data_IF_912746042269
#
_entry.id   IF_912746042269
#
_cell.length_a   1.000
_cell.length_b   1.000
_cell.length_c   1.000
_cell.angle_alpha   90.00
_cell.angle_beta   90.00
_cell.angle_gamma   90.00
#
_symmetry.space_group_name_H-M   'P 1'
#
loop_
_entity.id
_entity.type
_entity.pdbx_description
1 polymer ?
#
# COMPACT_ATOMS: atom_id res chain seq x y z
N UNK A 1 19.15 43.83 -33.48
CA UNK A 1 19.85 42.28 -32.82
C UNK A 1 19.01 41.04 -32.76
N UNK A 2 19.75 40.05 -33.63
CA UNK A 2 18.67 38.79 -33.66
C UNK A 2 18.72 38.15 -32.53
N UNK A 3 17.61 37.48 -32.28
CA UNK A 3 17.15 36.82 -31.22
C UNK A 3 17.88 35.59 -30.90
N UNK A 4 19.10 35.51 -30.08
CA UNK A 4 19.74 34.05 -29.90
C UNK A 4 19.03 33.02 -28.89
N UNK A 5 17.99 33.31 -28.50
CA UNK A 5 17.11 32.57 -27.37
C UNK A 5 16.24 31.72 -27.92
N UNK A 6 16.76 30.36 -28.08
CA UNK A 6 15.80 29.48 -28.48
C UNK A 6 14.17 28.88 -27.50
N UNK A 7 13.14 28.75 -27.92
CA UNK A 7 12.12 28.49 -27.15
C UNK A 7 11.79 26.93 -27.40
N UNK A 8 10.57 26.39 -26.24
CA UNK A 8 10.70 25.04 -26.07
C UNK A 8 9.54 24.76 -27.26
N UNK A 9 8.89 25.76 -27.88
CA UNK A 9 8.12 25.77 -29.18
C UNK A 9 8.85 25.95 -30.52
N UNK A 10 10.15 26.50 -30.55
CA UNK A 10 10.76 26.55 -31.74
C UNK A 10 11.54 24.55 -31.70
N UNK A 11 11.47 23.49 -30.59
CA UNK A 11 12.00 22.62 -30.60
C UNK A 11 11.26 21.29 -30.37
N UNK A 12 9.61 21.22 -30.62
CA UNK A 12 8.57 21.22 -30.91
C UNK A 12 8.66 20.86 -32.41
N UNK A 13 8.57 22.71 -33.33
CA UNK A 13 8.89 22.57 -34.78
C UNK A 13 9.64 21.78 -35.47
N UNK A 14 10.94 21.01 -34.68
CA UNK A 14 11.51 20.55 -35.16
C UNK A 14 11.83 18.78 -34.36
N UNK A 15 10.29 18.67 -34.07
CA UNK A 15 9.77 17.14 -33.86
C UNK A 15 10.39 16.88 -32.42
N UNK A 16 11.01 17.72 -31.47
CA UNK A 16 10.95 17.11 -30.41
C UNK A 16 9.52 16.94 -28.99
N UNK A 17 9.93 15.78 -28.87
CA UNK A 17 8.32 15.50 -28.27
C UNK A 17 9.05 16.42 -26.74
N UNK A 18 6.98 16.44 -26.31
CA UNK A 18 6.84 17.53 -25.29
C UNK A 18 7.66 16.39 -23.84
N UNK A 19 8.16 17.22 -23.14
CA UNK A 19 8.58 16.55 -21.75
C UNK A 19 10.00 17.19 -21.03
N UNK A 20 10.56 16.35 -20.75
CA UNK A 20 11.88 15.99 -20.24
C UNK A 20 13.07 16.66 -21.30
N UNK A 21 12.83 15.91 -22.32
CA UNK A 21 13.98 15.92 -23.40
C UNK A 21 14.17 17.36 -24.11
N UNK A 22 12.80 18.09 -23.88
CA UNK A 22 12.81 19.57 -24.44
C UNK A 22 14.31 20.57 -23.29
N UNK A 23 13.77 20.07 -21.80
CA UNK A 23 14.65 20.20 -20.99
C UNK A 23 16.06 20.27 -20.91
N UNK A 24 16.38 19.02 -21.59
CA UNK A 24 17.80 18.77 -21.60
C UNK A 24 18.71 19.34 -22.81
N UNK A 25 17.67 19.12 -23.92
CA UNK A 25 18.12 20.14 -24.82
C UNK A 25 18.19 21.60 -24.67
N UNK A 26 17.50 22.34 -23.87
CA UNK A 26 18.03 23.44 -23.79
C UNK A 26 18.68 24.21 -22.89
N UNK A 27 19.12 23.13 -21.50
CA UNK A 27 20.38 23.13 -20.64
C UNK A 27 21.32 22.85 -21.36
N UNK A 28 21.54 21.82 -22.22
CA UNK A 28 22.83 21.33 -22.74
C UNK A 28 23.61 22.55 -23.87
N UNK A 29 22.20 23.12 -24.46
CA UNK A 29 22.52 24.26 -25.28
C UNK A 29 22.75 25.50 -24.50
N UNK A 30 22.52 25.45 -23.24
CA UNK A 30 22.80 26.45 -22.66
C UNK A 30 24.07 26.62 -22.00
N UNK A 31 24.77 25.02 -21.48
CA UNK A 31 25.66 25.03 -20.97
C UNK A 31 26.96 24.99 -21.84
N UNK A 32 26.71 24.51 -23.12
CA UNK A 32 27.90 24.28 -24.25
C UNK A 32 28.05 25.13 -25.75
N UNK A 33 26.17 25.78 -25.83
CA UNK A 33 26.84 25.92 -27.05
C UNK A 33 25.79 27.70 -27.04
N UNK A 34 26.09 28.44 -25.96
CA UNK A 34 25.50 29.76 -25.28
C UNK A 34 25.88 30.67 -27.23
N UNK A 35 26.89 30.97 -27.22
CA UNK A 35 27.23 31.69 -27.88
C UNK A 35 27.15 31.64 -29.52
N UNK A 36 26.33 30.34 -30.08
CA UNK A 36 26.46 29.79 -31.08
C UNK A 36 25.19 30.61 -31.66
N UNK A 37 24.70 30.96 -33.01
CA UNK A 37 23.12 30.95 -33.61
C UNK A 37 22.02 30.50 -33.03
N UNK A 38 21.15 30.95 -33.49
CA UNK A 38 20.18 30.09 -33.49
C UNK A 38 19.53 29.13 -34.30
N UNK A 39 20.12 29.46 -35.78
CA UNK A 39 20.07 28.61 -36.76
C UNK A 39 21.23 27.58 -36.46
N UNK A 40 22.03 27.11 -35.98
CA UNK A 40 22.92 26.45 -35.93
C UNK A 40 22.56 25.32 -34.52
N UNK A 41 21.91 26.30 -33.89
CA UNK A 41 21.58 25.47 -32.66
C UNK A 41 19.99 24.48 -32.79
N UNK A 42 19.30 25.07 -34.39
CA UNK A 42 18.18 24.15 -34.51
C UNK A 42 18.72 23.06 -35.42
N UNK A 43 19.69 23.63 -36.35
CA UNK A 43 20.72 21.88 -36.62
C UNK A 43 21.16 21.04 -36.62
N UNK A 44 21.55 21.52 -34.95
CA UNK A 44 21.89 21.12 -34.14
C UNK A 44 21.21 19.36 -33.69
N UNK A 45 20.02 20.24 -32.96
CA UNK A 45 19.21 19.65 -32.13
C UNK A 45 18.56 18.28 -33.45
N UNK A 46 18.25 19.12 -34.73
CA UNK A 46 17.66 18.43 -35.89
C UNK A 46 18.83 17.25 -36.32
N UNK A 47 19.77 16.84 -36.19
CA UNK A 47 20.82 16.09 -36.15
C UNK A 47 20.19 14.92 -35.54
N UNK A 48 20.09 15.44 -33.91
CA UNK A 48 20.14 14.97 -32.76
C UNK A 48 18.89 13.90 -32.72
N UNK A 49 17.64 14.19 -33.51
CA UNK A 49 16.30 13.90 -33.13
C UNK A 49 16.38 12.84 -34.24
N UNK A 50 17.25 13.22 -35.77
CA UNK A 50 17.34 12.33 -36.90
C UNK A 50 17.85 11.08 -36.85
N UNK A 51 19.19 11.09 -35.69
CA UNK A 51 19.92 10.07 -35.49
C UNK A 51 20.74 10.10 -34.31
N UNK A 52 19.81 9.74 -32.76
CA UNK A 52 19.93 9.65 -31.66
C UNK A 52 20.87 8.62 -31.05
N UNK A 53 20.94 7.48 -31.61
CA UNK A 53 21.60 7.04 -31.37
C UNK A 53 23.27 7.02 -31.88
N UNK A 54 24.12 8.04 -32.77
CA UNK A 54 25.22 8.48 -33.10
C UNK A 54 25.85 9.72 -32.19
N UNK A 55 24.57 9.96 -30.98
CA UNK A 55 25.58 10.90 -30.09
C UNK A 55 25.36 10.55 -28.99
N UNK A 56 24.84 8.87 -28.93
CA UNK A 56 25.03 8.45 -27.50
C UNK A 56 26.01 8.45 -26.28
N UNK A 57 27.38 8.74 -27.07
CA UNK A 57 28.40 9.01 -26.57
C UNK A 57 29.22 10.04 -26.52
N UNK A 58 28.07 11.09 -27.30
CA UNK A 58 28.62 12.36 -27.21
C UNK A 58 28.97 13.10 -25.94
N UNK A 59 29.84 13.69 -25.51
CA UNK A 59 30.24 14.66 -24.35
C UNK A 59 29.13 15.36 -24.11
N UNK A 60 28.42 16.30 -25.15
CA UNK A 60 27.54 17.32 -24.43
C UNK A 60 25.96 16.77 -24.69
N UNK A 61 25.36 15.69 -25.64
CA UNK A 61 24.42 15.65 -26.08
C UNK A 61 24.11 14.07 -25.87
N UNK A 62 25.05 13.71 -25.29
CA UNK A 62 24.49 12.16 -24.95
C UNK A 62 23.08 11.70 -23.96
N UNK A 63 23.16 12.84 -23.01
CA UNK A 63 21.80 12.79 -21.98
C UNK A 63 20.49 13.10 -23.05
N UNK A 64 20.49 14.22 -24.53
CA UNK A 64 19.30 14.54 -24.94
C UNK A 64 19.20 13.36 -25.88
N UNK A 65 20.34 12.75 -26.21
CA UNK A 65 20.04 11.50 -26.94
C UNK A 65 19.97 10.38 -26.63
N UNK A 66 20.01 9.67 -24.96
CA UNK A 66 19.45 8.69 -24.52
C UNK A 66 17.92 9.06 -24.17
N UNK A 67 17.68 10.18 -23.80
CA UNK A 67 16.56 10.50 -23.43
C UNK A 67 15.31 10.46 -24.92
N UNK A 68 16.23 10.47 -26.52
CA UNK A 68 14.75 10.78 -27.43
C UNK A 68 14.79 9.05 -27.33
N UNK A 69 16.34 8.53 -27.23
CA UNK A 69 15.56 6.82 -27.50
C UNK A 69 15.25 6.38 -26.75
N UNK A 70 15.31 6.19 -25.45
CA UNK A 70 14.37 5.88 -24.20
C UNK A 70 12.95 6.24 -24.63
N UNK A 71 12.44 7.85 -25.28
CA UNK A 71 10.89 8.05 -25.46
C UNK A 71 10.56 7.43 -26.50
N UNK A 72 11.37 6.92 -27.88
CA UNK A 72 10.92 6.55 -28.74
C UNK A 72 10.62 4.92 -28.76
N UNK A 73 11.66 3.95 -27.71
CA UNK A 73 11.15 2.61 -27.22
C UNK A 73 9.78 2.54 -26.79
N UNK A 74 9.59 3.49 -25.53
CA UNK A 74 8.52 3.93 -24.82
C UNK A 74 7.25 4.46 -25.79
N UNK A 75 7.53 4.35 -26.88
CA UNK A 75 6.23 5.33 -27.20
C UNK A 75 5.41 4.09 -28.19
N UNK A 76 5.60 2.87 -27.84
CA UNK A 76 4.63 1.86 -28.57
C UNK A 76 3.72 1.19 -27.27
N UNK A 77 2.44 0.86 -27.50
CA UNK A 77 1.23 0.76 -26.48
C UNK A 77 1.81 -0.89 -26.56
N UNK A 78 2.12 -1.73 -25.26
CA UNK A 78 2.16 -2.80 -25.13
C UNK A 78 0.78 -3.80 -25.01
N UNK A 79 0.88 -4.61 -26.02
CA UNK A 79 -0.48 -5.17 -26.25
C UNK A 79 -1.05 -5.95 -25.30
N UNK A 80 -2.25 -6.44 -24.82
CA UNK A 80 -2.66 -7.59 -23.96
C UNK A 80 -2.85 -9.03 -24.72
N UNK A 81 -2.16 -9.72 -23.71
CA UNK A 81 -2.53 -11.48 -23.95
C UNK A 81 -3.73 -11.56 -24.67
N UNK A 82 -4.21 -12.17 -25.45
CA UNK A 82 -5.74 -12.45 -25.89
C UNK A 82 -6.67 -13.26 -25.00
N UNK A 83 -5.93 -14.10 -24.28
CA UNK A 83 -6.16 -15.14 -23.53
C UNK A 83 -5.81 -14.45 -21.79
N UNK A 84 -6.56 -14.55 -20.69
CA UNK A 84 -6.15 -14.58 -19.64
C UNK A 84 -5.25 -15.97 -19.00
N UNK A 85 -4.42 -15.53 -17.87
CA UNK A 85 -3.85 -17.01 -17.37
C UNK A 85 -5.23 -17.52 -16.31
N UNK A 86 -5.07 -18.53 -16.18
CA UNK A 86 -6.10 -19.01 -15.28
C UNK A 86 -6.17 -18.91 -14.00
N UNK A 87 -6.75 -18.78 -12.96
CA UNK A 87 -6.33 -18.38 -11.65
C UNK A 87 -7.67 -18.86 -10.64
N UNK A 88 -7.33 -19.05 -9.41
CA UNK A 88 -8.54 -19.56 -8.74
C UNK A 88 -9.45 -18.22 -7.84
N UNK A 89 -10.43 -18.24 -7.83
CA UNK A 89 -11.00 -16.94 -7.21
C UNK A 89 -12.12 -18.17 -5.91
N UNK A 90 -11.82 -17.74 -4.71
CA UNK A 90 -12.59 -17.59 -3.41
C UNK A 90 -13.67 -16.70 -3.38
N UNK A 91 -14.91 -17.13 -2.68
CA UNK A 91 -15.72 -16.73 -2.52
C UNK A 91 -16.41 -15.88 -3.62
N UNK A 92 -16.34 -16.44 -4.85
CA UNK A 92 -16.53 -15.76 -6.14
C UNK A 92 -18.25 -15.05 -5.62
N UNK A 93 -19.10 -16.03 -5.50
CA UNK A 93 -20.64 -15.21 -5.28
C UNK A 93 -20.70 -13.92 -4.40
N UNK A 94 -19.52 -13.49 -3.97
CA UNK A 94 -19.70 -12.19 -2.84
C UNK A 94 -18.70 -11.22 -3.68
N UNK A 95 -18.21 -11.45 -4.83
CA UNK A 95 -17.24 -10.52 -5.55
C UNK A 95 -17.72 -9.63 -6.74
N UNK A 96 -18.22 -8.37 -6.29
CA UNK A 96 -18.45 -7.36 -7.30
C UNK A 96 -18.14 -7.32 -8.93
N UNK A 97 -18.69 -7.43 -10.06
CA UNK A 97 -18.42 -7.61 -11.09
C UNK A 97 -17.42 -6.63 -11.90
N UNK A 98 -17.22 -5.50 -11.20
CA UNK A 98 -16.02 -4.65 -11.05
C UNK A 98 -14.61 -5.42 -10.73
N UNK A 99 -14.63 -5.68 -9.64
CA UNK A 99 -13.17 -6.33 -8.57
C UNK A 99 -12.73 -7.99 -9.74
N UNK A 100 -13.91 -8.68 -10.21
CA UNK A 100 -13.73 -9.58 -11.46
C UNK A 100 -12.75 -9.08 -12.39
N UNK A 101 -13.68 -7.87 -13.06
CA UNK A 101 -12.86 -7.29 -14.55
C UNK A 101 -11.46 -6.63 -14.20
N UNK A 102 -11.01 -6.12 -13.24
CA UNK A 102 -10.22 -5.88 -12.91
C UNK A 102 -8.78 -6.93 -12.64
N UNK A 103 -9.52 -7.87 -12.05
CA UNK A 103 -8.61 -9.18 -12.23
C UNK A 103 -8.12 -9.76 -13.25
N UNK A 104 -9.31 -9.75 -14.41
CA UNK A 104 -9.34 -10.37 -15.51
C UNK A 104 -8.17 -9.45 -16.31
N UNK A 105 -8.29 -7.97 -16.36
CA UNK A 105 -7.56 -7.32 -17.46
C UNK A 105 -6.29 -7.80 -16.89
N UNK A 106 -5.46 -7.74 -15.41
CA UNK A 106 -4.77 -7.98 -14.54
C UNK A 106 -3.65 -9.89 -15.32
N UNK A 107 -4.36 -10.38 -15.16
CA UNK A 107 -4.27 -11.68 -15.91
C UNK A 107 -4.22 -11.94 -17.41
N UNK A 108 -4.53 -10.57 -17.97
CA UNK A 108 -3.73 -10.68 -19.44
C UNK A 108 -2.67 -9.53 -19.71
N UNK A 109 -1.95 -9.25 -18.80
CA UNK A 109 -0.46 -8.61 -18.90
C UNK A 109 0.23 -9.59 -19.29
N UNK A 110 1.77 -9.41 -20.06
CA UNK A 110 2.43 -10.37 -20.73
C UNK A 110 3.69 -10.46 -19.86
N UNK A 111 3.58 -9.88 -18.80
CA UNK A 111 4.60 -10.24 -17.19
C UNK A 111 3.93 -10.66 -16.28
N UNK A 112 2.39 -11.16 -16.02
CA UNK A 112 1.64 -12.00 -15.59
C UNK A 112 1.93 -13.05 -15.62
N UNK A 113 2.24 -14.26 -14.50
CA UNK A 113 2.73 -15.46 -14.23
C UNK A 113 1.90 -16.55 -13.38
N UNK A 114 1.21 -16.06 -12.16
CA UNK A 114 -0.09 -16.55 -11.26
C UNK A 114 -0.81 -15.05 -11.19
N UNK A 115 -2.19 -15.68 -10.46
CA UNK A 115 -2.69 -14.64 -9.64
C UNK A 115 -3.68 -15.47 -8.64
N UNK A 116 -4.51 -14.70 -7.70
CA UNK A 116 -5.60 -15.51 -7.12
C UNK A 116 -6.74 -14.18 -6.41
N UNK A 117 -7.69 -14.79 -6.49
CA UNK A 117 -8.70 -13.78 -6.05
C UNK A 117 -9.49 -14.07 -4.96
N UNK A 118 -9.10 -12.93 -3.76
CA UNK A 118 -9.73 -13.69 -2.44
C UNK A 118 -10.96 -13.66 -2.13
N UNK A 119 -11.56 -13.96 -0.75
CA UNK A 119 -13.20 -13.54 -0.85
C UNK A 119 -13.59 -12.04 -0.20
N UNK A 120 -13.16 -11.51 0.35
CA UNK A 120 -13.07 -10.17 0.51
C UNK A 120 -12.88 -9.30 -0.66
N UNK A 121 -12.62 -9.93 -2.05
CA UNK A 121 -12.74 -8.93 -2.91
C UNK A 121 -13.31 -7.47 -3.39
N UNK A 122 -12.69 -6.34 -3.77
CA UNK A 122 -13.52 -5.75 -4.18
C UNK A 122 -12.48 -4.61 -5.13
N UNK A 123 -13.89 -3.91 -6.04
CA UNK A 123 -13.42 -3.29 -6.78
C UNK A 123 -12.06 -1.68 -5.85
N UNK A 124 -11.25 -1.93 -6.52
CA UNK A 124 -10.31 -1.06 -6.44
C UNK A 124 -9.55 0.37 -7.57
N UNK A 125 -8.29 -0.10 -7.25
CA UNK A 125 -7.61 0.80 -8.76
C UNK A 125 -6.70 0.02 -9.51
N UNK A 126 -6.41 -0.23 -10.54
CA UNK A 126 -5.52 -1.33 -11.29
C UNK A 126 -5.97 -3.16 -10.57
N UNK A 127 -5.17 -3.66 -9.58
CA UNK A 127 -5.58 -4.71 -9.24
C UNK A 127 -6.73 -4.43 -8.20
N UNK A 128 -7.84 -4.97 -8.06
CA UNK A 128 -8.82 -5.46 -7.08
C UNK A 128 -8.01 -5.42 -5.94
N UNK A 129 -8.94 -4.80 -4.86
CA UNK A 129 -8.52 -5.04 -3.07
C UNK A 129 -9.00 -6.55 -3.46
N UNK A 130 -8.08 -7.41 -1.93
CA UNK A 130 -8.01 -8.65 -2.24
C UNK A 130 -7.33 -9.79 -3.18
N UNK A 131 -6.61 -8.86 -4.33
CA UNK A 131 -6.03 -9.30 -5.75
C UNK A 131 -4.71 -9.79 -5.20
N UNK A 132 -4.27 -11.22 -5.73
CA UNK A 132 -3.04 -11.41 -5.79
C UNK A 132 -2.05 -11.38 -6.90
N UNK A 133 -1.21 -10.60 -7.62
CA UNK A 133 -0.56 -11.29 -8.94
C UNK A 133 0.94 -11.15 -9.00
N UNK A 134 1.04 -12.35 -9.45
CA UNK A 134 2.65 -12.67 -9.58
C UNK A 134 3.05 -12.55 -10.91
N UNK A 135 4.46 -11.32 -11.13
CA UNK A 135 4.48 -11.21 -12.55
C UNK A 135 6.44 -11.85 -12.76
N UNK A 136 6.53 -11.69 -13.36
CA UNK A 136 8.16 -12.07 -13.91
C UNK A 136 8.75 -10.40 -14.03
N UNK A 137 9.92 -10.43 -13.00
CA UNK A 137 10.68 -9.56 -12.82
C UNK A 137 10.50 -8.05 -13.52
N UNK A 138 8.69 -7.45 -12.93
CA UNK A 138 7.88 -6.49 -12.94
C UNK A 138 7.06 -6.51 -11.63
N UNK A 139 7.43 -4.88 -11.30
CA UNK A 139 6.43 -4.58 -10.26
C UNK A 139 5.86 -3.21 -10.48
N UNK A 140 4.49 -3.41 -10.54
CA UNK A 140 3.14 -3.07 -10.71
C UNK A 140 2.69 -1.85 -9.37
N UNK A 141 3.06 -0.61 -9.16
CA UNK A 141 2.68 -0.02 -7.68
C UNK A 141 1.29 0.46 -7.36
N UNK A 142 0.61 0.70 -8.35
CA UNK A 142 -1.06 0.24 -8.02
C UNK A 142 -1.60 -1.43 -7.63
N UNK A 143 -0.24 -2.22 -7.66
CA UNK A 143 -1.29 -3.69 -7.77
C UNK A 143 -0.24 -3.40 -6.28
N UNK A 144 0.52 -3.03 -5.93
CA UNK A 144 0.52 -2.90 -4.13
C UNK A 144 -0.21 -1.91 -3.56
N UNK A 145 -0.52 -0.97 -3.79
CA UNK A 145 -1.68 0.11 -3.36
C UNK A 145 -1.16 1.35 -3.26
N UNK A 146 -1.82 2.17 -2.56
CA UNK A 146 -1.46 3.30 -2.71
C UNK A 146 -0.91 3.97 -0.67
N UNK A 147 -1.39 2.81 0.07
CA UNK A 147 -0.49 2.99 1.26
C UNK A 147 0.21 1.69 1.63
N UNK A 148 1.31 1.49 0.73
CA UNK A 148 2.64 0.93 1.27
C UNK A 148 2.57 0.56 2.37
N UNK A 149 2.76 -1.24 2.60
CA UNK A 149 3.14 -1.35 3.92
C UNK A 149 2.39 -1.82 4.89
N UNK A 150 0.90 -1.28 4.26
CA UNK A 150 -0.36 -1.18 5.54
C UNK A 150 -0.12 -2.35 5.92
N UNK A 151 -0.58 -2.59 7.28
CA UNK A 151 -0.80 -3.59 7.92
C UNK A 151 -1.66 -4.05 8.98
N UNK A 152 -1.40 -5.06 9.80
CA UNK A 152 -2.29 -5.66 11.03
C UNK A 152 -0.72 -5.44 12.10
N UNK A 153 -1.32 -4.88 13.30
CA UNK A 153 -0.28 -5.52 14.28
C UNK A 153 -0.99 -5.78 15.83
N UNK A 154 -0.67 -6.79 16.35
CA UNK A 154 -1.56 -7.01 17.58
C UNK A 154 -0.63 -7.61 18.66
N UNK A 155 -0.87 -6.91 19.78
CA UNK A 155 -0.14 -7.19 21.13
C UNK A 155 -1.23 -8.12 22.35
N UNK A 156 -0.41 -8.87 22.85
CA UNK A 156 -1.47 -9.51 24.32
C UNK A 156 -0.45 -9.56 25.05
N UNK A 157 -1.17 -9.02 26.41
CA UNK A 157 -0.72 -8.93 27.43
C UNK A 157 -1.31 -9.77 28.59
N UNK A 158 -0.46 -10.14 30.02
CA UNK A 158 -0.95 -10.96 30.51
C UNK A 158 -2.12 -9.88 32.16
N UNK A 159 -3.11 -9.41 31.39
CA UNK A 159 -4.46 -8.90 31.97
C UNK A 159 -5.56 -9.75 31.67
N UNK A 160 -6.19 -9.88 32.73
CA UNK A 160 -7.78 -10.15 32.62
C UNK A 160 -8.29 -9.25 31.64
N UNK A 161 -9.15 -9.60 30.83
CA UNK A 161 -10.38 -9.14 29.82
C UNK A 161 -11.30 -7.92 30.62
N UNK A 162 -11.44 -7.24 31.15
CA UNK A 162 -12.62 -6.75 32.00
C UNK A 162 -12.61 -5.15 31.11
N UNK A 163 -13.74 -4.75 31.03
CA UNK A 163 -14.49 -3.93 29.97
C UNK A 163 -15.30 -3.37 30.94
N UNK A 164 -15.60 -3.52 31.93
CA UNK A 164 -16.33 -1.95 32.80
C UNK A 164 -16.44 -1.12 32.77
N UNK A 165 -17.35 0.18 33.02
CA UNK A 165 -17.39 1.57 32.89
C UNK A 165 -15.85 2.05 32.96
N UNK A 166 -15.49 2.13 33.79
CA UNK A 166 -14.27 2.56 34.57
C UNK A 166 -12.98 2.30 33.85
N UNK A 167 -12.84 0.80 33.49
CA UNK A 167 -11.76 0.37 32.40
C UNK A 167 -11.99 0.53 31.21
N UNK A 168 -13.06 0.79 30.62
CA UNK A 168 -13.34 1.97 29.45
C UNK A 168 -13.36 2.64 29.26
N UNK A 169 -13.12 3.82 30.28
CA UNK A 169 -13.01 5.08 30.50
C UNK A 169 -11.31 5.14 30.79
N UNK A 170 -11.12 4.47 31.50
CA UNK A 170 -9.37 4.21 31.30
C UNK A 170 -8.56 4.12 29.83
N UNK A 171 -9.33 3.35 29.45
CA UNK A 171 -8.44 2.39 27.87
C UNK A 171 -9.02 3.77 26.84
N UNK A 172 -10.15 4.74 27.18
CA UNK A 172 -10.08 5.54 26.08
C UNK A 172 -9.29 6.59 26.03
N UNK A 173 -8.82 6.53 27.61
CA UNK A 173 -7.95 7.87 27.11
C UNK A 173 -6.50 7.25 27.17
N UNK A 174 -6.11 6.40 27.05
CA UNK A 174 -4.73 5.56 26.54
C UNK A 174 -4.79 5.59 25.14
N UNK A 175 -5.64 5.42 24.17
CA UNK A 175 -5.50 5.45 23.11
C UNK A 175 -5.99 6.43 22.70
N UNK A 176 -6.56 7.95 23.57
CA UNK A 176 -6.59 9.35 22.79
C UNK A 176 -4.98 9.73 23.28
N UNK A 177 -4.20 9.69 24.22
CA UNK A 177 -2.27 10.07 24.29
C UNK A 177 -1.70 9.58 23.51
N UNK A 178 -1.79 8.01 23.18
CA UNK A 178 -0.77 7.13 22.60
C UNK A 178 -1.43 6.90 21.46
N UNK A 179 -2.35 6.71 21.09
CA UNK A 179 -2.67 6.79 18.98
C UNK A 179 -2.84 8.24 18.38
N UNK A 180 -2.28 8.91 16.84
CA UNK A 180 -2.68 9.58 16.50
C UNK A 180 -3.31 9.98 15.06
N UNK A 181 -4.42 10.54 15.21
CA UNK A 181 -4.77 9.98 13.20
C UNK A 181 -4.72 11.25 12.57
N UNK A 182 -5.40 11.10 11.44
CA UNK A 182 -5.41 11.78 10.68
C UNK A 182 -4.22 12.59 10.04
N UNK A 183 -3.62 14.28 10.81
CA UNK A 183 -2.79 15.28 10.16
C UNK A 183 -2.08 15.21 11.60
N UNK A 184 -2.77 14.55 12.91
CA UNK A 184 -1.75 14.39 14.36
C UNK A 184 -0.48 14.46 14.45
N UNK A 185 0.37 14.67 15.25
CA UNK A 185 1.39 14.05 15.25
C UNK A 185 1.95 14.15 16.65
N UNK A 186 2.84 13.80 17.16
CA UNK A 186 3.37 13.59 18.17
C UNK A 186 4.57 14.92 19.16
N UNK A 187 3.96 15.96 19.53
CA UNK A 187 5.04 16.42 20.01
C UNK A 187 6.64 16.66 19.94
N UNK A 188 6.58 15.66 20.19
CA UNK A 188 8.09 14.59 20.40
C UNK A 188 8.25 13.28 19.73
N UNK A 189 8.23 13.35 18.60
CA UNK A 189 8.66 11.91 18.01
C UNK A 189 9.68 11.07 18.16
N UNK A 190 9.32 9.69 18.46
CA UNK A 190 10.22 9.08 19.20
C UNK A 190 11.62 8.63 17.69
N UNK A 191 12.91 8.74 17.87
CA UNK A 191 14.26 8.69 16.90
C UNK A 191 13.41 7.05 16.37
N UNK A 192 14.11 6.34 15.00
CA UNK A 192 14.03 4.90 14.82
C UNK A 192 14.89 4.72 13.86
N UNK A 193 15.44 3.48 14.11
CA UNK A 193 17.07 3.65 13.27
C UNK A 193 15.97 3.67 11.51
N UNK A 194 14.94 3.37 11.24
CA UNK A 194 14.55 3.27 9.87
C UNK A 194 14.56 4.65 9.24
N UNK A 195 14.73 5.62 9.98
CA UNK A 195 14.69 6.90 9.60
C UNK A 195 16.48 7.46 9.25
N UNK A 196 17.24 6.54 9.59
CA UNK A 196 19.04 6.36 9.19
C UNK A 196 19.50 5.39 7.83
N UNK A 197 17.85 5.22 7.40
CA UNK A 197 17.85 4.45 5.75
C UNK A 197 18.62 4.80 5.01
N UNK A 198 20.17 4.56 4.09
CA UNK A 198 20.54 5.29 3.82
C UNK A 198 19.52 5.92 2.35
N UNK A 199 18.29 5.26 2.06
CA UNK A 199 17.80 5.24 0.72
C UNK A 199 16.87 6.79 0.89
N UNK A 200 16.81 7.41 2.00
CA UNK A 200 16.94 8.87 2.68
C UNK A 200 17.69 9.68 2.00
N UNK A 201 18.65 9.63 2.09
CA UNK A 201 19.75 10.51 1.47
C UNK A 201 19.95 10.58 -0.33
N UNK A 202 19.75 9.23 -0.89
CA UNK A 202 20.10 8.21 -1.95
C UNK A 202 18.82 8.70 -2.71
N UNK A 203 17.66 8.66 -2.80
CA UNK A 203 16.81 8.57 -3.59
C UNK A 203 15.55 9.95 -3.39
N UNK A 204 15.97 10.81 -4.11
CA UNK A 204 15.41 12.13 -4.70
C UNK A 204 14.27 12.14 -3.99
N UNK A 205 13.35 11.33 -4.17
CA UNK A 205 12.04 11.80 -3.89
C UNK A 205 11.97 11.61 -1.80
N UNK A 206 12.47 10.65 -1.66
CA UNK A 206 12.75 10.18 -0.39
C UNK A 206 13.17 11.38 0.30
N UNK A 207 14.31 11.41 0.28
CA UNK A 207 14.95 13.04 0.42
C UNK A 207 13.87 14.06 0.80
N UNK A 208 13.10 14.58 0.31
CA UNK A 208 12.20 15.62 0.11
C UNK A 208 11.42 15.23 1.25
N UNK A 209 10.89 13.64 1.76
CA UNK A 209 9.94 13.12 2.35
C UNK A 209 10.58 12.78 3.63
N UNK A 210 11.78 12.88 4.59
CA UNK A 210 12.61 12.68 5.50
C UNK A 210 11.80 12.96 6.67
N UNK A 211 11.84 14.15 6.85
CA UNK A 211 11.56 15.55 7.65
C UNK A 211 9.48 15.24 8.00
N UNK A 212 9.09 14.53 6.91
CA UNK A 212 7.57 14.67 6.90
C UNK A 212 7.42 13.25 7.63
N UNK A 213 8.39 12.10 7.36
CA UNK A 213 8.05 10.79 7.50
C UNK A 213 8.80 10.91 9.42
N UNK A 214 9.64 11.68 9.71
CA UNK A 214 10.64 11.92 11.47
C UNK A 214 9.21 12.67 11.97
N UNK A 215 8.60 13.61 11.67
CA UNK A 215 6.93 14.09 12.23
C UNK A 215 5.95 13.03 12.04
N UNK A 216 5.99 12.35 11.54
CA UNK A 216 4.69 11.48 11.45
C UNK A 216 4.86 9.89 11.72
N UNK A 217 5.81 9.69 12.38
CA UNK A 217 6.54 8.64 12.50
C UNK A 217 5.58 8.14 14.62
N UNK A 218 4.89 6.96 14.18
CA UNK A 218 4.05 6.70 15.54
C UNK A 218 2.75 7.25 15.19
N UNK A 219 2.48 7.87 14.10
CA UNK A 219 0.76 8.46 14.29
C UNK A 219 0.28 6.91 12.78
N UNK A 220 -1.42 6.65 13.39
CA UNK A 220 -1.86 5.79 12.58
C UNK A 220 -2.90 6.60 11.21
N UNK A 221 -3.06 7.49 11.47
CA UNK A 221 -3.39 8.36 9.78
C UNK A 221 -4.98 8.45 9.75
N UNK A 222 -5.31 8.42 8.45
CA UNK A 222 -6.61 8.37 8.02
C UNK A 222 -7.40 7.23 7.49
N UNK A 223 -8.76 7.39 6.74
CA UNK A 223 -9.29 6.35 6.61
C UNK A 223 -9.61 4.83 6.85
N UNK A 224 -9.52 3.89 6.79
CA UNK A 224 -9.83 2.88 7.54
C UNK A 224 -8.80 2.37 8.80
N UNK A 225 -8.06 3.06 8.80
CA UNK A 225 -6.99 2.62 10.18
C UNK A 225 -7.75 2.55 11.34
N UNK A 226 -7.14 2.08 12.45
CA UNK A 226 -7.78 2.29 13.80
C UNK A 226 -6.59 1.99 14.54
N UNK A 227 -6.39 2.38 16.09
CA UNK A 227 -6.04 1.21 17.55
C UNK A 227 -7.46 0.60 18.23
N UNK A 228 -7.54 -0.08 18.33
CA UNK A 228 -8.40 -1.09 19.21
C UNK A 228 -7.97 -1.69 20.79
N UNK A 229 -8.51 -1.57 21.57
CA UNK A 229 -8.54 -2.68 22.66
C UNK A 229 -9.93 -3.40 22.63
N UNK A 230 -9.53 -5.02 22.72
CA UNK A 230 -10.01 -5.79 22.90
C UNK A 230 -9.92 -7.13 23.42
N UNK A 231 -10.20 -8.18 23.55
CA UNK A 231 -10.09 -9.48 24.30
C UNK A 231 -9.80 -10.38 22.75
N UNK A 232 -8.60 -10.90 23.10
CA UNK A 232 -8.06 -12.03 22.23
C UNK A 232 -8.52 -13.77 22.87
N UNK A 233 -9.04 -14.12 22.19
CA UNK A 233 -9.12 -15.79 22.72
C UNK A 233 -8.36 -16.60 22.11
N UNK A 234 -7.42 -17.48 22.67
CA UNK A 234 -6.49 -18.25 22.18
C UNK A 234 -7.16 -19.61 22.09
N UNK A 235 -7.25 -20.59 21.02
CA UNK A 235 -8.17 -22.01 20.52
C UNK A 235 -7.55 -22.73 21.93
N UNK A 236 -6.07 -23.17 21.49
CA UNK A 236 -5.49 -24.06 21.81
C UNK A 236 -4.15 -23.87 22.92
N UNK A 237 -3.73 -24.59 23.88
CA UNK A 237 -2.69 -24.17 24.12
C UNK A 237 -1.29 -24.62 22.98
N UNK A 238 -1.79 -25.50 21.77
CA UNK A 238 -1.17 -25.89 20.87
C UNK A 238 -0.54 -24.66 19.89
N UNK A 239 -0.35 -23.10 20.17
CA UNK A 239 -0.48 -21.73 19.58
C UNK A 239 1.30 -21.82 19.26
N UNK A 240 1.49 -21.20 18.29
CA UNK A 240 2.87 -20.29 18.34
C UNK A 240 3.69 -19.43 19.53
N UNK A 241 2.84 -19.10 20.16
CA UNK A 241 3.14 -18.21 21.86
C UNK A 241 3.46 -19.22 22.70
N UNK A 242 3.17 -20.23 22.70
CA UNK A 242 3.31 -21.09 23.84
C UNK A 242 2.45 -20.50 24.98
N UNK A 243 1.44 -19.47 24.78
CA UNK A 243 0.59 -19.63 25.76
C UNK A 243 -0.91 -20.31 25.72
N UNK A 244 -1.14 -20.65 27.32
CA UNK A 244 -2.63 -21.24 27.16
C UNK A 244 -3.58 -20.73 26.54
N UNK A 245 -4.39 -21.79 26.29
CA UNK A 245 -5.81 -21.33 25.71
C UNK A 245 -6.68 -20.48 26.66
N UNK A 246 -6.73 -19.47 26.41
CA UNK A 246 -7.62 -18.92 27.18
C UNK A 246 -7.86 -17.25 26.62
N UNK A 247 -8.37 -16.10 27.27
CA UNK A 247 -8.21 -15.03 26.83
C UNK A 247 -8.00 -13.88 27.49
N UNK A 248 -7.05 -12.92 26.65
CA UNK A 248 -6.06 -11.99 26.66
C UNK A 248 -6.83 -10.64 26.38
N UNK A 249 -5.83 -9.57 27.22
CA UNK A 249 -6.23 -8.19 26.94
C UNK A 249 -5.35 -7.88 25.74
N UNK A 250 -6.07 -7.40 25.06
CA UNK A 250 -5.26 -6.91 23.14
C UNK A 250 -5.64 -5.60 23.14
N UNK A 251 -4.34 -5.18 22.35
CA UNK A 251 -4.48 -4.16 20.91
C UNK A 251 -4.09 -4.45 19.81
N UNK A 252 -4.89 -4.06 19.06
CA UNK A 252 -4.70 -4.70 17.82
C UNK A 252 -4.74 -2.85 16.77
N UNK A 253 -3.89 -2.97 15.82
CA UNK A 253 -3.12 -1.73 15.33
C UNK A 253 -3.59 -2.19 13.67
N UNK A 254 -4.38 -1.05 13.16
CA UNK A 254 -4.56 -1.14 11.63
C UNK A 254 -3.91 0.35 10.81
N UNK A 255 -2.78 0.20 10.29
CA UNK A 255 -1.90 1.60 9.29
C UNK A 255 -1.15 1.47 8.96
N UNK A 256 -0.70 2.09 7.78
CA UNK A 256 0.33 1.68 6.69
C UNK A 256 1.59 3.33 6.84
N UNK A 257 2.34 3.19 5.87
CA UNK A 257 3.57 4.38 5.69
C UNK A 257 2.94 5.36 5.51
N UNK A 258 1.84 6.00 6.04
CA UNK A 258 1.76 6.98 5.96
C UNK A 258 1.50 8.05 5.27
N UNK A 259 1.78 9.26 5.10
CA UNK A 259 1.87 9.95 4.05
C UNK A 259 3.38 10.14 3.54
N UNK A 260 4.62 9.34 3.94
CA UNK A 260 5.78 8.57 3.54
C UNK A 260 4.94 7.67 1.75
N UNK A 261 4.56 6.66 1.95
CA UNK A 261 4.18 5.29 1.10
C UNK A 261 2.88 5.79 -0.25
N UNK A 262 2.04 7.09 0.40
CA UNK A 262 1.44 7.35 -0.36
C UNK A 262 1.83 8.57 -1.48
N UNK A 263 3.20 9.01 -1.23
CA UNK A 263 3.67 9.79 -2.02
C UNK A 263 5.03 8.99 -2.79
N UNK A 264 5.14 8.12 -2.53
CA UNK A 264 6.23 7.16 -3.20
C UNK A 264 5.06 6.54 -4.30
N UNK A 265 4.31 5.72 -3.68
CA UNK A 265 3.03 4.95 -4.68
C UNK A 265 2.62 6.13 -5.62
N UNK A 266 2.43 7.82 -5.57
CA UNK A 266 2.19 8.46 -6.79
C UNK A 266 2.65 8.82 -7.44
N UNK A 267 4.14 9.04 -7.06
CA UNK A 267 5.23 9.22 -8.13
C UNK A 267 5.48 7.90 -8.97
N UNK A 268 5.63 7.28 -8.49
CA UNK A 268 6.27 5.54 -9.48
C UNK A 268 5.24 5.02 -10.55
N UNK A 269 3.96 5.16 -9.49
CA UNK A 269 2.57 5.01 -10.27
C UNK A 269 2.68 5.37 -11.85
N UNK A 270 2.72 7.33 -11.40
CA UNK A 270 2.84 8.14 -12.48
C UNK A 270 3.91 7.73 -14.09
N UNK A 271 4.89 7.54 -13.03
CA UNK A 271 6.35 7.33 -13.63
C UNK A 271 6.37 5.79 -14.45
N UNK A 272 5.69 5.11 -14.30
CA UNK A 272 5.32 3.55 -14.69
C UNK A 272 4.39 3.74 -15.58
N UNK A 273 3.07 4.84 -15.59
CA UNK A 273 2.26 4.86 -16.57
C UNK A 273 2.71 5.63 -18.00
N UNK A 274 3.96 6.45 -17.14
CA UNK A 274 4.60 7.73 -18.36
C UNK A 274 5.32 6.80 -19.39
N UNK A 275 6.43 5.46 -18.59
CA UNK A 275 7.10 4.84 -18.98
C UNK A 275 6.22 3.74 -20.08
N UNK A 276 5.60 2.73 -19.29
CA UNK A 276 4.91 1.26 -19.50
C UNK A 276 3.40 2.03 -20.37
N UNK A 277 3.12 1.89 -21.15
CA UNK A 277 2.08 2.12 -22.18
C UNK A 277 1.21 1.13 -22.00
N UNK A 278 0.31 1.32 -21.88
CA UNK A 278 -1.30 0.10 -22.00
C UNK A 278 -2.24 0.32 -22.56
N UNK A 279 -3.09 0.01 -22.83
CA UNK A 279 -4.42 -0.07 -23.23
C UNK A 279 -4.75 0.76 -21.93
N UNK A 280 -6.06 1.54 -21.99
CA UNK A 280 -6.78 2.62 -21.29
C UNK A 280 -7.63 1.69 -20.17
N UNK A 281 -8.24 0.51 -20.18
CA UNK A 281 -8.26 -0.42 -19.92
C UNK A 281 -7.37 -0.96 -18.68
N UNK A 282 -6.05 -1.17 -18.93
CA UNK A 282 -5.08 -1.82 -17.99
C UNK A 282 -4.10 -0.48 -17.75
N UNK A 283 -4.08 0.98 -18.30
CA UNK A 283 -3.66 1.83 -17.63
C UNK A 283 -3.23 1.54 -16.17
N UNK A 284 -4.02 1.48 -15.19
CA UNK A 284 -3.46 1.38 -13.68
C UNK A 284 -2.55 0.02 -13.62
N UNK A 285 -2.25 -0.78 -14.29
CA UNK A 285 -1.23 -2.12 -14.44
C UNK A 285 -0.31 -1.94 -14.88
N UNK A 286 0.50 -0.32 -15.16
CA UNK A 286 1.36 0.06 -15.83
C UNK A 286 2.85 -0.74 -14.78
N UNK A 287 3.89 -0.83 -15.24
CA UNK A 287 4.68 -1.50 -14.49
C UNK A 287 5.97 -1.10 -14.35
N UNK A 288 6.81 -1.50 -13.60
CA UNK A 288 8.20 -1.11 -13.72
C UNK A 288 9.20 -2.17 -13.55
N UNK A 289 10.42 -2.44 -14.73
CA UNK A 289 11.17 -3.32 -14.93
C UNK A 289 12.30 -3.41 -13.64
N UNK A 290 12.47 -4.21 -13.09
CA UNK A 290 13.79 -4.37 -11.92
C UNK A 290 14.78 -4.35 -12.67
N UNK A 291 15.02 -4.65 -14.18
CA UNK A 291 16.38 -4.43 -14.56
C UNK A 291 17.04 -3.05 -15.04
N UNK A 292 15.88 -2.05 -14.42
CA UNK A 292 15.89 -0.55 -14.77
C UNK A 292 15.86 0.01 -13.47
N UNK A 293 16.49 1.26 -13.53
CA UNK A 293 16.94 2.51 -12.38
C UNK A 293 15.64 2.68 -11.94
N UNK A 294 14.13 2.76 -12.37
CA UNK A 294 13.29 3.41 -12.06
C UNK A 294 12.49 2.04 -11.04
N UNK A 295 12.57 1.13 -11.61
CA UNK A 295 12.41 0.13 -10.75
C UNK A 295 13.31 -0.47 -9.22
N UNK A 296 14.19 -0.47 -9.55
CA UNK A 296 15.13 -0.64 -8.20
C UNK A 296 14.97 0.48 -7.73
N UNK A 297 15.05 1.81 -7.86
CA UNK A 297 14.62 3.01 -6.95
C UNK A 297 13.06 2.88 -6.23
N UNK A 298 12.13 2.23 -7.28
CA UNK A 298 10.74 1.95 -6.74
C UNK A 298 11.05 1.44 -5.48
N UNK A 299 11.48 -0.19 -6.09
CA UNK A 299 11.47 -1.47 -4.98
C UNK A 299 12.24 -0.89 -3.97
N UNK A 300 13.34 -0.26 -3.81
CA UNK A 300 14.01 0.14 -2.17
C UNK A 300 13.05 1.27 -1.45
N UNK A 301 12.40 2.35 -2.13
CA UNK A 301 11.28 2.95 -1.98
C UNK A 301 10.37 2.13 -0.84
N UNK A 302 9.44 1.02 -2.14
CA UNK A 302 8.54 0.19 -1.43
C UNK A 302 9.13 -0.33 0.19
N UNK A 303 10.29 -1.14 -0.08
CA UNK A 303 10.54 -1.90 1.38
C UNK A 303 11.05 -0.84 2.07
N UNK A 304 11.19 0.77 2.19
CA UNK A 304 11.64 1.52 3.11
C UNK A 304 10.40 1.74 3.40
N UNK A 305 9.36 2.01 2.94
CA UNK A 305 7.50 2.17 3.47
C UNK A 305 7.47 1.35 4.14
N UNK A 306 7.34 -0.26 3.92
CA UNK A 306 7.14 -1.13 4.13
C UNK A 306 7.61 -0.89 5.63
N UNK A 307 9.30 -1.08 5.95
CA UNK A 307 9.63 -0.74 7.52
C UNK A 307 9.11 0.36 7.87
N UNK A 308 9.29 1.24 7.89
CA UNK A 308 8.49 2.35 7.96
C UNK A 308 7.28 2.91 9.29
N UNK A 309 6.16 1.77 8.12
CA UNK A 309 5.04 1.21 9.08
C UNK A 309 5.22 0.36 10.15
N UNK A 310 5.96 -0.76 9.86
CA UNK A 310 6.53 -1.62 10.89
C UNK A 310 6.66 -0.91 12.27
N UNK A 311 7.68 -0.01 12.62
CA UNK A 311 8.23 1.29 13.04
C UNK A 311 7.16 2.04 14.09
N UNK A 312 6.04 2.64 13.15
CA UNK A 312 4.80 3.13 13.68
C UNK A 312 3.92 2.20 14.13
N UNK A 313 3.70 0.90 14.37
CA UNK A 313 2.81 0.23 14.90
C UNK A 313 3.59 -0.33 15.75
N UNK A 314 5.14 -0.39 16.23
CA UNK A 314 5.77 -0.82 17.07
C UNK A 314 6.07 0.26 18.03
N UNK A 315 6.20 1.42 17.92
CA UNK A 315 5.99 3.32 18.27
C UNK A 315 4.81 3.43 19.25
N UNK A 316 3.68 2.74 18.84
CA UNK A 316 2.18 2.90 19.17
C UNK A 316 2.04 1.67 20.51
N UNK A 317 2.73 0.24 20.28
CA UNK A 317 2.30 -0.82 20.94
C UNK A 317 3.45 -0.36 22.03
N UNK A 318 4.03 -0.11 22.12
CA UNK A 318 5.41 0.65 23.31
C UNK A 318 5.14 1.42 23.75
N UNK A 319 3.99 2.49 23.46
CA UNK A 319 3.47 3.29 24.42
C UNK A 319 2.30 2.45 25.25
N UNK A 320 1.58 1.95 24.44
CA UNK A 320 0.08 0.96 25.08
C UNK A 320 0.79 0.31 26.07
N UNK A 321 1.54 -0.39 25.64
CA UNK A 321 2.43 -1.16 26.74
C UNK A 321 2.82 -0.53 27.99
N UNK A 322 4.13 0.52 27.78
CA UNK A 322 3.92 1.46 28.66
C UNK A 322 2.68 2.26 30.14
N UNK A 323 1.93 2.26 29.07
CA UNK A 323 0.52 2.95 29.57
C UNK A 323 -0.42 2.47 30.46
N UNK A 324 -0.22 0.68 30.04
CA UNK A 324 -1.06 -0.29 30.55
C UNK A 324 -0.03 -0.52 32.49
N UNK A 325 1.52 -0.23 31.77
CA UNK A 325 2.45 -0.93 33.02
C UNK A 325 2.75 -2.23 32.58
N UNK A 326 2.35 -2.81 31.45
CA UNK A 326 2.98 -4.04 31.08
C UNK A 326 3.93 -4.23 30.27
N UNK A 327 4.21 -5.67 30.03
CA UNK A 327 4.99 -6.18 28.98
C UNK A 327 4.38 -7.13 28.17
N UNK A 328 4.67 -6.82 26.59
CA UNK A 328 3.86 -7.66 25.74
C UNK A 328 4.41 -9.47 26.19
N UNK A 329 3.07 -10.13 25.76
CA UNK A 329 3.09 -11.40 25.84
C UNK A 329 3.83 -12.02 24.56
N UNK A 330 3.14 -11.08 23.58
CA UNK A 330 3.20 -12.00 22.23
C UNK A 330 3.13 -10.55 21.23
N UNK A 331 3.90 -10.82 20.15
CA UNK A 331 3.12 -9.32 19.16
C UNK A 331 2.97 -10.46 17.46
N UNK A 332 1.96 -10.33 17.11
CA UNK A 332 1.73 -10.82 15.92
C UNK A 332 1.41 -9.95 14.85
N UNK A 333 2.40 -9.45 13.57
CA UNK A 333 2.26 -8.48 12.55
C UNK A 333 1.90 -9.38 10.72
N UNK A 334 1.20 -8.60 10.38
CA UNK A 334 1.31 -9.24 8.82
C UNK A 334 0.74 -8.02 7.59
N UNK A 335 1.44 -8.17 6.94
CA UNK A 335 1.13 -6.83 5.79
C UNK A 335 -0.08 -7.51 4.92
N UNK A 336 -1.10 -6.24 3.93
CA UNK A 336 -1.30 -6.89 3.16
C UNK A 336 -1.56 -5.81 2.16
N UNK A 337 -0.62 -4.50 2.16
CA UNK A 337 -0.27 -3.76 0.43
C UNK A 337 1.40 -3.97 0.44
N UNK A 338 1.54 -4.83 -0.07
CA UNK A 338 3.22 -5.13 -0.82
C UNK A 338 3.57 -5.96 -1.86
N UNK A 339 4.72 -5.85 -2.00
CA UNK A 339 4.95 -6.82 -2.93
C UNK A 339 6.23 -7.45 -2.51
N UNK A 340 6.28 -8.88 -2.89
CA UNK A 340 7.46 -9.82 -2.18
C UNK A 340 8.51 -10.42 -3.54
N UNK A 341 9.44 -10.51 -3.28
CA UNK A 341 10.07 -11.35 -3.91
C UNK A 341 10.02 -13.10 -3.67
N UNK A 342 9.11 -13.61 -4.69
CA UNK A 342 9.65 -15.55 -3.84
C UNK A 342 9.52 -16.33 -5.10
N UNK A 343 9.69 -17.34 -4.96
CA UNK A 343 9.57 -18.50 -5.47
C UNK A 343 8.64 -19.47 -5.90
N UNK A 344 8.55 -19.08 -7.37
CA UNK A 344 7.23 -20.36 -7.56
C UNK A 344 7.82 -22.13 -7.31
N UNK A 345 7.18 -22.85 -7.79
CA UNK A 345 7.62 -23.96 -7.27
C UNK A 345 8.44 -24.89 -8.74
N UNK A 346 8.69 -24.46 -9.56
CA UNK A 346 10.35 -24.49 -10.52
C UNK A 346 11.19 -23.41 -9.77
N UNK A 347 11.29 -23.15 -8.73
CA UNK A 347 12.26 -22.30 -7.95
C UNK A 347 13.17 -21.17 -9.23
N UNK A 348 11.64 -20.11 -9.63
CA UNK A 348 12.35 -19.54 -10.56
C UNK A 348 11.42 -18.06 -9.52
N UNK A 349 12.57 -17.16 -9.04
CA UNK A 349 11.92 -16.16 -8.69
C UNK A 349 10.72 -15.00 -9.30
N UNK A 350 9.69 -14.57 -8.84
CA UNK A 350 8.38 -13.81 -9.40
C UNK A 350 8.06 -12.89 -8.47
N UNK A 351 7.38 -11.62 -8.91
CA UNK A 351 7.40 -10.75 -7.94
C UNK A 351 5.76 -10.78 -7.37
N UNK A 352 5.32 -11.40 -6.03
CA UNK A 352 4.03 -11.12 -5.91
C UNK A 352 3.73 -10.03 -5.25
N UNK A 353 2.68 -9.23 -5.86
CA UNK A 353 2.12 -8.16 -4.98
C UNK A 353 0.57 -8.59 -4.63
N UNK A 354 0.20 -8.34 -3.58
CA UNK A 354 -0.46 -8.51 -2.36
C UNK A 354 -1.63 -7.33 -2.17
N UNK A 355 -2.62 -7.11 -2.43
CA UNK A 355 -3.35 -5.75 -2.31
C UNK A 355 -4.77 -5.93 -1.60
N UNK A 356 -4.48 -5.85 -0.52
CA UNK A 356 -5.64 -6.36 0.28
C UNK A 356 -5.68 -7.50 0.30
N UNK A 357 -4.27 -8.06 0.92
CA UNK A 357 -4.41 -9.75 0.48
C UNK A 357 -3.16 -9.87 1.44
N UNK A 358 -2.89 -11.32 2.26
CA UNK A 358 -2.11 -11.38 3.15
C UNK A 358 -0.92 -12.55 2.96
N UNK A 359 0.08 -13.18 3.38
CA UNK A 359 0.73 -13.88 3.41
C UNK A 359 0.30 -14.86 4.25
N UNK A 360 0.00 -16.29 3.65
CA UNK A 360 -0.28 -17.39 4.25
C UNK A 360 0.18 -18.62 3.67
N UNK A 361 1.72 -18.23 3.82
CA UNK A 361 2.79 -19.46 3.59
C UNK A 361 2.15 -20.24 4.77
N UNK A 362 2.98 -22.40 5.00
CA UNK A 362 2.77 -22.38 5.74
C UNK A 362 3.61 -22.48 7.16
N UNK A 363 2.94 -21.85 8.30
CA UNK A 363 2.51 -21.64 9.49
C UNK A 363 2.73 -20.06 9.53
N UNK A 364 2.57 -19.74 8.44
CA UNK A 364 2.97 -18.22 8.40
C UNK A 364 1.49 -17.38 9.07
N UNK A 365 1.87 -16.91 10.29
CA UNK A 365 0.25 -16.07 11.14
C UNK A 365 0.25 -14.79 10.78
N UNK A 366 -0.83 -14.58 10.79
CA UNK A 366 -1.77 -13.14 10.23
C UNK A 366 -2.80 -12.93 11.08
N UNK A 367 -3.47 -11.89 10.77
CA UNK A 367 -4.66 -11.22 11.71
C UNK A 367 -5.73 -10.63 10.50
N UNK A 368 -6.94 -11.30 10.26
CA UNK A 368 -7.70 -11.15 9.04
C UNK A 368 -8.59 -10.15 10.48
N UNK A 369 -8.93 -8.92 10.59
CA UNK A 369 -10.18 -8.14 11.05
C UNK A 369 -11.44 -8.32 10.49
N UNK A 370 -12.47 -8.50 11.00
CA UNK A 370 -13.90 -8.19 10.63
C UNK A 370 -14.02 -6.41 10.24
N UNK A 371 -15.26 -6.04 11.52
CA UNK A 371 -15.53 -4.31 11.29
C UNK A 371 -15.13 -4.72 13.27
N UNK A 372 -15.74 -2.81 13.15
CA UNK A 372 -15.46 -2.65 14.65
C UNK A 372 -16.74 -3.13 15.45
N UNK A 373 -17.83 -4.33 14.78
CA UNK A 373 -18.73 -4.64 16.07
C UNK A 373 -18.39 -6.38 15.39
N UNK A 374 -17.55 -6.36 14.73
CA UNK A 374 -17.34 -8.24 14.64
C UNK A 374 -16.08 -8.58 15.08
N UNK A 375 -15.85 -10.00 14.96
CA UNK A 375 -14.52 -10.36 15.05
C UNK A 375 -13.56 -10.60 14.39
N UNK A 376 -12.45 -10.29 14.75
CA UNK A 376 -11.11 -10.61 13.73
C UNK A 376 -10.64 -11.92 13.95
N UNK A 377 -10.05 -12.65 13.48
CA UNK A 377 -9.14 -14.02 13.71
C UNK A 377 -8.26 -13.77 13.88
N UNK A 378 -7.07 -14.62 14.16
CA UNK A 378 -5.70 -15.20 14.10
C UNK A 378 -6.07 -16.38 13.54
N UNK A 379 -4.85 -16.00 12.51
CA UNK A 379 -4.86 -16.84 11.43
C UNK A 379 -3.05 -17.73 11.03
N UNK A 380 -3.28 -18.90 11.13
CA UNK A 380 -2.16 -19.76 10.54
C UNK A 380 -2.30 -20.14 9.24
N UNK A 381 -1.63 -19.61 7.92
CA UNK A 381 -1.91 -20.32 6.91
C UNK A 381 -1.21 -21.18 6.82
N UNK A 382 -2.16 -22.04 5.48
CA UNK A 382 -1.84 -24.07 5.19
C UNK A 382 -0.44 -24.10 3.81
N UNK A 383 -0.29 -22.65 3.49
CA UNK A 383 0.82 -22.99 2.45
C UNK A 383 -0.30 -23.31 0.91
N UNK A 384 -1.23 -22.74 0.46
CA UNK A 384 -1.78 -22.96 -0.46
C UNK A 384 -0.62 -22.23 -2.03
N UNK A 385 -0.54 -23.27 -2.44
CA UNK A 385 0.15 -22.46 -3.41
C UNK A 385 -0.49 -22.37 -4.59
N UNK A 386 -1.73 -22.89 -4.95
CA UNK A 386 -2.64 -22.22 -6.12
C UNK A 386 -2.96 -20.49 -5.37
N UNK A 387 -3.27 -20.67 -4.41
CA UNK A 387 -3.16 -19.10 -3.82
C UNK A 387 -1.88 -18.04 -3.96
N UNK A 388 -0.64 -18.54 -4.35
CA UNK A 388 0.30 -17.84 -4.12
C UNK A 388 0.69 -17.54 -2.40
N UNK A 389 -0.01 -18.61 -2.05
CA UNK A 389 0.28 -18.75 -0.37
C UNK A 389 -0.17 -17.44 0.14
N UNK A 390 -1.85 -16.98 -0.23
CA UNK A 390 -2.29 -15.82 0.12
C UNK A 390 -3.68 -16.13 1.14
N UNK A 391 -4.12 -15.51 1.58
CA UNK A 391 -5.33 -15.70 2.08
C UNK A 391 -5.54 -13.72 2.38
N UNK A 392 -6.76 -13.76 2.61
CA UNK A 392 -7.90 -12.48 2.65
C UNK A 392 -6.99 -11.49 3.71
N UNK A 393 -7.32 -10.73 3.75
CA UNK A 393 -6.43 -9.34 4.51
C UNK A 393 -8.07 -9.02 5.57
N UNK A 394 -9.32 -8.87 5.70
CA UNK A 394 -10.08 -8.67 6.17
C UNK A 394 -11.87 -8.75 5.71
N UNK A 395 -12.81 -8.40 6.06
CA UNK A 395 -13.78 -8.22 5.43
C UNK A 395 -14.33 -8.27 4.52
N UNK A 396 -13.64 -6.86 3.89
CA UNK A 396 -14.12 -6.06 2.18
C UNK A 396 -15.21 -5.81 2.40
N UNK A 397 -15.15 -4.48 1.95
CA UNK A 397 -16.13 -3.72 1.17
C UNK A 397 -17.75 -4.09 0.70
N UNK A 398 -19.15 -3.78 0.95
CA UNK A 398 -20.07 -4.16 0.53
C UNK A 398 -20.66 -2.95 -0.42
N UNK A 399 -19.90 -1.66 0.20
CA UNK A 399 -20.18 -0.29 -0.70
C UNK A 399 -18.96 1.04 -0.59
N UNK A 400 -19.30 1.58 -1.28
CA UNK A 400 -18.21 3.09 -1.76
C UNK A 400 -18.29 3.74 -0.17
N UNK A 401 -17.44 4.29 0.41
CA UNK A 401 -17.62 5.65 0.80
C UNK A 401 -18.38 6.51 0.69
N UNK A 402 -18.62 6.80 -0.56
CA UNK A 402 -19.47 8.16 -1.02
C UNK A 402 -20.92 7.38 -0.62
N UNK A 403 -21.18 6.22 -1.09
CA UNK A 403 -22.52 5.77 -0.88
C UNK A 403 -22.82 5.53 0.45
N UNK A 404 -21.90 5.04 1.33
CA UNK A 404 -22.40 4.87 2.91
C UNK A 404 -22.39 6.43 3.84
N UNK A 405 -21.71 7.61 3.03
CA UNK A 405 -22.32 8.66 3.84
C UNK A 405 -23.86 9.11 3.28
N UNK A 406 -23.89 8.86 2.26
CA UNK A 406 -25.37 8.79 1.57
C UNK A 406 -26.14 8.27 1.89
N UNK A 407 -26.40 6.96 2.40
CA UNK A 407 -27.02 6.23 3.23
C UNK A 407 -27.44 6.06 4.35
N UNK A 408 -26.48 5.93 4.94
CA UNK A 408 -26.66 5.79 6.30
C UNK A 408 -26.58 6.97 7.24
N UNK A 409 -27.58 6.33 8.68
CA UNK A 409 -27.66 7.58 9.40
C UNK A 409 -26.88 7.09 10.82
N UNK A 410 -26.06 8.14 11.19
CA UNK A 410 -25.22 8.43 12.38
C UNK A 410 -25.90 7.64 13.76
N UNK A 411 -27.10 8.37 13.56
CA UNK A 411 -27.95 7.62 15.36
C UNK A 411 -28.39 6.02 14.47
N UNK A 412 -28.35 5.54 13.77
CA UNK A 412 -28.87 3.55 13.40
C UNK A 412 -27.39 2.98 13.71
N UNK A 413 -26.28 3.66 13.43
CA UNK A 413 -24.61 3.23 13.61
C UNK A 413 -24.42 3.37 15.14
N UNK A 414 -24.63 4.84 15.72
CA UNK A 414 -24.53 4.69 17.41
C UNK A 414 -25.67 3.42 17.55
N UNK A 415 -26.34 3.40 17.63
CA UNK A 415 -27.44 2.64 18.41
C UNK A 415 -26.98 0.86 18.10
N UNK A 416 -26.38 0.68 17.05
CA UNK A 416 -25.79 -1.02 16.39
C UNK A 416 -24.57 -0.78 17.34
N UNK A 417 -24.08 0.66 17.85
CA UNK A 417 -22.55 -0.28 18.22
C UNK A 417 -23.07 0.22 19.72
N UNK A 418 -23.81 0.85 20.50
CA UNK A 418 -23.85 0.50 21.86
C UNK A 418 -24.57 -0.85 22.32
N UNK A 419 -25.82 -1.40 20.90
CA UNK A 419 -26.07 -3.22 21.46
C UNK A 419 -25.09 -3.80 21.40
N UNK A 420 -23.80 -3.42 20.76
CA UNK A 420 -22.62 -4.70 20.66
C UNK A 420 -21.82 -4.39 21.76
N UNK A 421 -21.94 -3.19 22.46
CA UNK A 421 -20.70 -2.97 23.80
C UNK A 421 -19.91 -2.54 23.65
N UNK A 422 -19.95 -1.65 22.03
CA UNK A 422 -18.58 -1.41 21.75
C UNK A 422 -18.51 0.59 21.98
N UNK A 423 -17.01 0.71 22.77
CA UNK A 423 -17.15 2.24 22.56
C UNK A 423 -16.34 3.08 21.63
N UNK A 424 -16.60 3.41 20.93
CA UNK A 424 -16.02 3.98 19.75
C UNK A 424 -15.63 5.81 19.93
N UNK A 425 -14.04 5.83 19.32
CA UNK A 425 -13.36 7.24 19.29
C UNK A 425 -13.65 7.52 18.36
N UNK A 426 -14.00 8.46 16.99
CA UNK A 426 -14.16 8.98 15.97
C UNK A 426 -14.87 8.21 15.15
N UNK A 427 -13.91 7.89 14.03
CA UNK A 427 -14.66 6.91 12.84
C UNK A 427 -15.63 8.62 11.67
N UNK A 428 -15.75 7.85 10.54
CA UNK A 428 -16.81 8.53 9.43
C UNK A 428 -18.01 7.51 9.77
N UNK A 429 -19.45 8.07 9.07
CA UNK A 429 -20.06 6.90 8.39
C UNK A 429 -19.83 5.58 7.67
N UNK A 430 -18.62 6.13 6.70
CA UNK A 430 -17.80 5.57 5.68
C UNK A 430 -17.19 4.10 6.22
N UNK A 431 -16.95 4.05 7.54
CA UNK A 431 -16.23 2.87 7.85
C UNK A 431 -17.55 1.96 9.41
N UNK A 432 -18.54 2.52 9.35
CA UNK A 432 -19.28 1.54 9.79
C UNK A 432 -19.95 0.25 9.46
N UNK A 433 -19.75 -0.63 10.46
CA UNK A 433 -19.70 -2.22 10.20
C UNK A 433 -20.86 -2.65 8.83
N UNK A 434 -21.62 -1.74 8.95
CA UNK A 434 -22.90 -1.76 8.05
C UNK A 434 -21.90 -1.95 6.28
N UNK A 435 -21.16 -1.13 6.03
CA UNK A 435 -20.05 -1.13 5.01
C UNK A 435 -19.52 -2.43 4.65
N UNK A 436 -19.10 -3.42 5.75
CA UNK A 436 -17.92 -4.57 5.57
C UNK A 436 -18.82 -5.58 5.02
N UNK A 437 -19.02 -6.67 4.57
CA UNK A 437 -19.01 -8.17 4.39
C UNK A 437 -19.25 -8.98 5.60
N UNK A 438 -19.86 -10.00 5.82
CA UNK A 438 -19.78 -11.03 7.07
C UNK A 438 -19.14 -11.76 6.93
N UNK A 439 -17.80 -11.55 7.86
CA UNK A 439 -16.50 -12.10 8.14
C UNK A 439 -16.69 -13.61 8.50
N UNK A 440 -17.39 -13.78 8.82
CA UNK A 440 -17.90 -15.43 8.97
C UNK A 440 -17.71 -16.32 7.98
N UNK A 441 -18.68 -15.33 7.02
CA UNK A 441 -18.66 -15.83 5.15
C UNK A 441 -17.15 -16.10 4.60
N UNK A 442 -16.50 -14.69 5.05
CA UNK A 442 -15.27 -14.67 4.23
C UNK A 442 -14.16 -15.84 4.47
N UNK A 443 -14.80 -16.55 6.02
CA UNK A 443 -13.93 -16.58 6.81
C UNK A 443 -13.96 -18.31 5.90
N UNK A 444 -15.29 -18.85 6.08
CA UNK A 444 -15.78 -19.89 5.48
C UNK A 444 -15.55 -20.31 4.28
N UNK A 445 -15.28 -19.34 3.49
CA UNK A 445 -14.80 -19.46 2.06
C UNK A 445 -13.58 -19.71 1.51
N UNK A 446 -12.29 -19.73 2.81
CA UNK A 446 -11.25 -20.13 2.36
C UNK A 446 -10.08 -20.95 3.93
N UNK A 447 -11.43 -21.61 4.44
CA UNK A 447 -10.71 -22.82 5.13
C UNK A 447 -9.83 -23.73 4.40
N UNK A 448 -9.19 -23.74 3.06
CA UNK A 448 -8.31 -24.37 2.76
C UNK A 448 -7.17 -23.35 2.92
N UNK A 449 -7.04 -22.01 2.79
CA UNK A 449 -6.00 -21.13 2.88
C UNK A 449 -5.14 -21.29 4.21
N UNK A 450 -5.67 -21.01 5.27
CA UNK A 450 -5.78 -20.92 6.58
C UNK A 450 -6.76 -21.53 7.22
N UNK A 451 -5.78 -21.98 8.48
CA UNK A 451 -6.32 -22.47 9.97
C UNK A 451 -6.39 -21.16 11.12
N UNK A 452 -8.05 -21.37 11.92
CA UNK A 452 -7.71 -20.21 12.96
C UNK A 452 -7.17 -20.77 14.47
N UNK A 453 -6.40 -19.81 14.73
CA UNK A 453 -5.76 -20.00 16.13
C UNK A 453 -6.57 -19.70 17.37
N UNK A 454 -6.76 -18.26 16.72
CA UNK A 454 -7.58 -17.18 17.92
C UNK A 454 -8.44 -16.18 17.11
N UNK A 455 -9.37 -15.63 18.18
CA UNK A 455 -10.36 -14.77 17.78
C UNK A 455 -10.01 -13.65 18.14
N UNK A 456 -10.39 -12.39 17.95
CA UNK A 456 -10.38 -11.23 18.47
C UNK A 456 -11.59 -10.55 18.63
N UNK A 457 -11.93 -9.84 19.97
CA UNK A 457 -13.24 -9.33 19.60
C UNK A 457 -13.24 -7.47 20.21
N UNK A 458 -13.46 -6.43 19.06
CA UNK A 458 -13.42 -5.61 19.62
C UNK A 458 -13.96 -5.02 20.86
N UNK A 459 -13.58 -3.66 21.44
CA UNK A 459 -14.12 -3.33 22.68
C UNK A 459 -14.35 -1.64 22.73
N UNK A 460 -13.06 -1.18 22.61
CA UNK A 460 -12.37 0.39 22.71
C UNK A 460 -11.89 0.49 21.43
N UNK A 461 -12.70 1.27 20.42
CA UNK A 461 -12.00 1.69 19.23
C UNK A 461 -11.51 3.13 18.98
N UNK A 462 -10.79 3.55 18.19
CA UNK A 462 -10.33 4.75 17.97
C UNK A 462 -9.89 4.92 16.59
N UNK A 463 -10.52 5.66 15.47
CA UNK A 463 -10.21 5.69 14.35
C UNK A 463 -10.30 7.26 14.12
N UNK A 464 -9.71 7.40 12.76
CA UNK A 464 -10.02 8.78 12.24
C UNK A 464 -11.59 9.44 12.09
N UNK A 465 -11.71 10.59 13.01
CA UNK A 465 -13.29 11.38 12.63
C UNK A 465 -13.29 11.46 10.97
N UNK A 466 -14.63 12.14 11.10
CA UNK A 466 -14.93 12.59 9.64
C UNK A 466 -15.17 14.51 9.75
N UNK A 467 -15.08 14.86 10.84
CA UNK A 467 -14.35 16.32 10.16
C UNK A 467 -13.13 16.27 9.72
N UNK A 468 -12.53 17.41 9.52
CA UNK A 468 -11.46 17.68 9.75
C UNK A 468 -10.49 18.31 10.69
N UNK A 469 -10.79 17.20 11.45
CA UNK A 469 -9.56 17.27 12.88
C UNK A 469 -8.29 17.44 12.44
N UNK A 470 -8.05 18.55 11.90
CA UNK A 470 -7.13 19.17 12.43
C UNK A 470 -7.14 18.80 13.94
N UNK A 471 -6.50 17.67 14.47
CA UNK A 471 -6.00 17.13 15.78
C UNK A 471 -5.01 18.97 15.93
N UNK A 472 -5.15 19.71 15.84
CA UNK A 472 -4.21 20.91 16.66
C UNK A 472 -4.35 20.08 17.89
N UNK A 473 -3.13 20.03 18.30
CA UNK A 473 -2.25 20.19 19.66
C UNK A 473 -2.81 21.12 20.84
#
# INVERSE_FOLDING_TARGET
MATTKLTGKDLRQIGYPEGKVIGFAMKALEAHYKGKSKKFKLELLQRVIESPALYLKHEQLGAVAKSLIIKTEHNETIDLLKNRIDYPIYGREGIEPGALNQMEIAMKLPVTRAGALMPDAHQGYGLPIGGVLATENAVIPYAVGVDIGCRMCMTLYDLAPVFDRVQVDRLKGMLMENAKFGNAVFKRPKEHAVLDRNEFNEINILKSLKDRAFTQIGSSGGGNHFVEFGITELLSDENEFALPAGKYLAVLTHSGSRGLGANIARHYTKLAMDTCRLPSEAKHLAWLDLDTEDGQEYWLAMNLAGDYASACHHQIHERMAASLGEQPLAMIENHHNFAWKEQNAEGKELIVHRKGATPAGKGVLGIIPGSMTSPGFIVRGKGEQVSLNSASHGAGRVMSRRRAKETLSKREVLKHLNNAGISLIGSGLDEAPMVYKNIHEVMAQQQDLVEVVGQFTPKVVRMCGDERFQEVD
#
